data_IF_810140896090
#
_entry.id   IF_810140896090
#
_cell.length_a   1.000
_cell.length_b   1.000
_cell.length_c   1.000
_cell.angle_alpha   90.00
_cell.angle_beta   90.00
_cell.angle_gamma   90.00
#
_symmetry.space_group_name_H-M   'P 1'
#
loop_
_entity.id
_entity.type
_entity.pdbx_description
1 polymer ?
#
# COMPACT_ATOMS: atom_id res chain seq x y z
N UNK A 1 31.38 -4.13 -23.21
CA UNK A 1 30.82 -5.11 -22.03
C UNK A 1 29.79 -4.33 -21.33
N UNK A 2 29.93 -3.32 -20.77
CA UNK A 2 28.70 -2.74 -19.76
C UNK A 2 27.73 -2.05 -20.38
N UNK A 3 27.79 -1.90 -21.73
CA UNK A 3 26.08 -1.26 -22.37
C UNK A 3 25.49 -2.41 -22.81
N UNK A 4 25.83 -3.69 -22.94
CA UNK A 4 24.56 -4.62 -22.51
C UNK A 4 24.40 -5.45 -21.29
N UNK A 5 25.13 -4.97 -20.32
CA UNK A 5 24.76 -5.30 -18.86
C UNK A 5 23.85 -3.72 -18.96
N UNK A 6 24.22 -3.11 -19.41
CA UNK A 6 23.20 -1.84 -18.88
C UNK A 6 21.65 -1.89 -19.44
N UNK A 7 21.91 -2.15 -20.62
CA UNK A 7 20.25 -2.43 -21.58
C UNK A 7 19.95 -2.97 -20.81
N UNK A 8 20.48 -4.49 -20.35
CA UNK A 8 19.59 -5.64 -19.64
C UNK A 8 18.90 -5.38 -18.53
N UNK A 9 19.94 -4.19 -17.53
CA UNK A 9 19.11 -3.89 -16.40
C UNK A 9 17.84 -3.08 -17.07
N UNK A 10 18.26 -2.05 -17.29
CA UNK A 10 17.21 -1.12 -17.62
C UNK A 10 15.89 -2.00 -18.31
N UNK A 11 15.87 -2.66 -18.68
CA UNK A 11 15.08 -3.42 -19.29
C UNK A 11 14.23 -4.45 -18.19
N UNK A 12 14.87 -5.19 -17.31
CA UNK A 12 14.54 -5.71 -16.16
C UNK A 12 13.56 -5.08 -15.28
N UNK A 13 14.16 -3.16 -15.17
CA UNK A 13 13.84 -2.34 -14.25
C UNK A 13 11.89 -1.90 -14.40
N UNK A 14 12.16 -1.83 -15.93
CA UNK A 14 10.73 -1.54 -16.60
C UNK A 14 9.88 -2.48 -16.59
N UNK A 15 10.40 -3.63 -16.44
CA UNK A 15 9.29 -4.85 -16.56
C UNK A 15 8.52 -5.02 -15.09
N UNK A 16 9.56 -4.81 -13.63
CA UNK A 16 9.69 -4.58 -12.88
C UNK A 16 8.70 -3.55 -12.08
N UNK A 17 8.63 -2.73 -13.04
CA UNK A 17 8.13 -1.29 -12.65
C UNK A 17 6.68 -1.72 -13.58
N UNK A 18 6.25 -2.19 -14.35
CA UNK A 18 5.21 -2.50 -14.80
C UNK A 18 4.14 -3.40 -14.47
N UNK A 19 5.05 -4.08 -13.93
CA UNK A 19 4.46 -5.38 -13.18
C UNK A 19 3.87 -4.95 -11.96
N UNK A 20 4.87 -4.29 -11.23
CA UNK A 20 3.89 -3.64 -9.34
C UNK A 20 3.38 -2.71 -9.62
N UNK A 21 2.79 -1.87 -10.75
CA UNK A 21 2.12 -0.26 -11.26
C UNK A 21 0.76 -1.34 -11.89
N UNK A 22 1.00 -2.44 -12.33
CA UNK A 22 -0.01 -3.10 -12.78
C UNK A 22 -1.20 -3.78 -11.74
N UNK A 23 -0.05 -4.92 -10.70
CA UNK A 23 -0.60 -5.95 -9.72
C UNK A 23 -1.11 -4.76 -8.88
N UNK A 24 -0.74 -3.57 -8.24
CA UNK A 24 -1.54 -2.48 -7.79
C UNK A 24 -2.88 -1.69 -8.23
N UNK A 25 -2.56 -2.00 -9.42
CA UNK A 25 -3.94 -0.88 -10.24
C UNK A 25 -3.03 0.59 -9.81
N UNK A 26 -2.08 0.48 -9.84
CA UNK A 26 -0.85 1.61 -9.33
C UNK A 26 -0.73 2.85 -10.93
N UNK A 27 -1.13 3.97 -11.00
CA UNK A 27 -0.30 4.84 -11.58
C UNK A 27 1.03 5.05 -11.22
N UNK A 28 1.84 5.64 -12.07
CA UNK A 28 3.41 6.43 -11.59
C UNK A 28 3.01 7.36 -10.60
N UNK A 29 2.19 8.27 -10.36
CA UNK A 29 2.03 9.13 -9.80
C UNK A 29 1.95 8.40 -8.55
N UNK A 30 0.94 7.36 -8.23
CA UNK A 30 0.25 6.97 -6.54
C UNK A 30 1.36 5.78 -6.44
N UNK A 31 2.16 5.32 -7.40
CA UNK A 31 3.30 4.64 -7.22
C UNK A 31 4.65 5.48 -5.95
N UNK A 32 4.52 6.64 -6.66
CA UNK A 32 5.83 8.16 -6.27
C UNK A 32 5.33 8.41 -4.85
N UNK A 33 3.55 8.60 -4.66
CA UNK A 33 3.63 8.58 -3.41
C UNK A 33 3.76 7.38 -2.38
N UNK A 34 3.18 6.96 -2.78
CA UNK A 34 3.79 5.61 -1.99
C UNK A 34 5.10 5.08 -1.67
N UNK A 35 5.90 5.51 -2.60
CA UNK A 35 7.28 5.39 -2.50
C UNK A 35 7.68 6.43 -1.28
N UNK A 36 7.36 7.63 -1.10
CA UNK A 36 7.42 8.93 -0.50
C UNK A 36 6.63 8.67 1.13
N UNK A 37 5.97 7.58 0.70
CA UNK A 37 5.38 7.72 2.58
C UNK A 37 6.30 6.75 2.85
N UNK A 38 6.76 5.77 2.52
CA UNK A 38 7.72 4.83 3.20
C UNK A 38 9.29 5.28 3.28
N UNK A 39 9.49 6.27 2.75
CA UNK A 39 10.78 7.04 2.83
C UNK A 39 11.40 7.40 4.07
N UNK A 40 12.07 7.51 4.98
CA UNK A 40 12.28 7.76 6.31
C UNK A 40 12.74 9.60 6.26
N UNK A 41 13.18 9.86 5.40
CA UNK A 41 14.28 10.99 4.48
C UNK A 41 14.32 11.07 2.96
N UNK A 42 13.93 12.27 2.68
CA UNK A 42 15.14 13.15 1.46
C UNK A 42 14.41 12.66 0.29
N UNK A 43 13.01 11.26 -0.22
CA UNK A 43 12.68 10.96 -1.32
C UNK A 43 11.42 12.04 -1.49
N UNK A 44 12.39 13.34 -2.60
CA UNK A 44 10.61 14.15 -2.75
C UNK A 44 9.69 13.50 -4.15
N UNK A 45 8.74 13.43 -3.71
CA UNK A 45 7.51 12.98 -4.59
C UNK A 45 7.65 13.13 -6.26
N UNK A 46 8.19 14.50 -6.40
CA UNK A 46 8.37 14.98 -7.55
C UNK A 46 9.52 13.95 -8.13
N UNK A 47 10.57 14.09 -7.55
CA UNK A 47 11.90 13.23 -8.02
C UNK A 47 11.72 11.85 -8.64
N UNK A 48 10.87 10.99 -7.26
CA UNK A 48 10.18 9.88 -7.54
C UNK A 48 10.11 9.38 -8.42
N UNK A 49 8.71 10.49 -8.97
CA UNK A 49 7.92 10.46 -9.98
C UNK A 49 8.83 10.24 -11.54
N UNK A 50 9.70 11.55 -11.19
CA UNK A 50 10.35 11.46 -12.64
C UNK A 50 11.60 10.33 -12.82
N UNK A 51 12.01 9.44 -12.16
CA UNK A 51 12.66 8.31 -11.63
C UNK A 51 11.95 6.94 -11.87
N UNK A 52 10.51 6.76 -11.50
CA UNK A 52 10.05 6.33 -12.20
C UNK A 52 9.86 6.27 -13.64
N UNK A 53 9.26 7.22 -14.15
CA UNK A 53 9.22 7.89 -15.78
C UNK A 53 10.00 7.10 -16.72
N UNK A 54 11.45 7.65 -16.41
CA UNK A 54 12.33 7.29 -16.73
C UNK A 54 13.29 6.19 -16.90
N UNK A 55 13.14 4.97 -15.82
CA UNK A 55 12.84 3.97 -15.77
C UNK A 55 12.22 3.48 -16.69
N UNK A 56 10.86 3.30 -16.65
CA UNK A 56 9.92 2.79 -17.16
C UNK A 56 10.23 2.98 -18.61
N UNK A 57 10.63 4.58 -19.23
CA UNK A 57 11.19 4.54 -20.69
C UNK A 57 12.22 3.39 -21.10
N UNK A 58 13.52 3.12 -20.21
CA UNK A 58 14.34 2.64 -20.67
C UNK A 58 15.30 3.35 -20.75
N UNK A 59 15.04 4.78 -20.40
CA UNK A 59 16.20 6.42 -20.16
C UNK A 59 17.31 5.75 -19.75
N UNK A 60 16.97 5.35 -18.11
CA UNK A 60 17.72 5.28 -16.99
C UNK A 60 17.69 3.57 -16.22
N UNK A 61 18.61 3.44 -15.71
CA UNK A 61 18.53 1.97 -14.57
C UNK A 61 18.17 2.53 -13.32
N UNK A 62 17.48 1.89 -12.33
CA UNK A 62 17.08 2.11 -11.06
C UNK A 62 17.95 2.09 -9.91
N UNK A 63 18.26 2.97 -8.92
CA UNK A 63 19.08 2.55 -7.81
C UNK A 63 18.93 1.06 -7.23
N UNK A 64 19.83 0.20 -6.99
CA UNK A 64 19.95 -0.56 -5.86
C UNK A 64 18.50 -0.94 -4.95
N UNK A 65 18.64 0.22 -4.12
CA UNK A 65 17.53 0.83 -3.16
C UNK A 65 16.14 0.13 -3.74
N UNK A 66 15.80 0.95 -4.80
CA UNK A 66 14.85 1.63 -5.33
C UNK A 66 14.19 -0.32 -6.12
N UNK A 67 15.26 -0.59 -6.51
CA UNK A 67 14.63 -2.50 -7.09
C UNK A 67 14.09 -2.83 -5.46
N UNK A 68 15.20 -3.03 -4.52
CA UNK A 68 14.70 -3.71 -3.31
C UNK A 68 13.29 -3.47 -3.21
N UNK A 69 13.18 -1.95 -2.56
CA UNK A 69 12.03 -1.41 -2.27
C UNK A 69 10.77 -2.36 -3.30
N UNK A 70 10.66 -1.79 -4.72
CA UNK A 70 9.72 -2.43 -5.65
C UNK A 70 9.55 -3.92 -5.55
N UNK A 71 11.10 -4.78 -5.22
CA UNK A 71 10.10 -6.36 -5.00
C UNK A 71 9.93 -6.34 -3.68
N UNK A 72 10.23 -5.40 -2.45
CA UNK A 72 9.60 -5.84 -1.26
C UNK A 72 8.06 -5.64 -1.64
N UNK A 73 7.43 -4.55 -2.16
CA UNK A 73 6.14 -4.03 -2.37
C UNK A 73 5.81 -5.29 -3.73
N UNK A 74 6.36 -6.12 -4.53
CA UNK A 74 5.36 -6.96 -5.38
C UNK A 74 5.47 -7.95 -4.52
N UNK A 75 5.88 -8.56 -3.82
CA UNK A 75 6.29 -9.54 -2.84
C UNK A 75 5.14 -9.58 -1.65
N UNK A 76 4.80 -8.23 -0.94
CA UNK A 76 4.11 -7.98 -0.21
C UNK A 76 2.38 -7.87 -0.78
N UNK A 77 2.31 -7.53 -2.11
CA UNK A 77 1.15 -8.00 -2.93
C UNK A 77 0.64 -8.98 -3.00
N UNK A 78 1.60 -10.26 -3.34
CA UNK A 78 1.26 -11.58 -3.81
C UNK A 78 1.17 -12.21 -2.35
N UNK A 79 1.53 -11.73 -1.29
CA UNK A 79 1.59 -12.34 0.01
C UNK A 79 -0.09 -12.32 0.34
N UNK A 80 -0.32 -10.40 0.56
CA UNK A 80 -1.72 -10.11 0.56
C UNK A 80 -2.76 -11.01 -0.32
N UNK A 81 -2.57 -11.30 -1.51
CA UNK A 81 -3.11 -11.71 -2.50
C UNK A 81 -3.87 -13.02 -2.46
N UNK A 82 -2.70 -13.84 -1.79
CA UNK A 82 -2.47 -15.41 -1.27
C UNK A 82 -3.48 -15.16 0.27
N UNK A 83 -3.13 -14.24 1.19
CA UNK A 83 -4.39 -14.24 2.24
C UNK A 83 -5.54 -13.74 1.63
N UNK A 84 -5.81 -13.05 1.17
CA UNK A 84 -7.00 -12.11 0.95
C UNK A 84 -8.07 -13.65 -0.02
N UNK A 85 -7.20 -14.24 -0.59
CA UNK A 85 -8.01 -15.54 -1.23
C UNK A 85 -8.33 -16.79 -0.35
N UNK A 86 -7.17 -16.77 0.39
CA UNK A 86 -7.57 -18.03 1.68
C UNK A 86 -8.74 -17.55 2.62
N UNK A 87 -8.44 -16.19 3.00
CA UNK A 87 -9.72 -16.17 4.12
C UNK A 87 -11.33 -16.27 3.63
N UNK A 88 -11.46 -16.48 4.93
CA UNK A 88 -12.99 -17.47 5.20
C UNK A 88 -13.77 -15.80 5.09
N UNK A 89 -13.93 -15.25 3.85
CA UNK A 89 -15.27 -14.09 3.47
C UNK A 89 -16.39 -14.75 3.91
N UNK A 90 -17.11 -14.02 4.96
CA UNK A 90 -18.77 -13.94 5.09
C UNK A 90 -19.66 -12.92 4.52
N UNK A 91 -20.59 -12.93 3.73
CA UNK A 91 -21.59 -12.11 3.55
C UNK A 91 -22.78 -11.91 4.32
N UNK A 92 -22.46 -10.94 4.80
CA UNK A 92 -23.54 -10.59 5.96
C UNK A 92 -24.57 -9.77 4.85
N UNK A 93 -25.48 -8.96 5.68
CA UNK A 93 -26.73 -8.30 5.43
C UNK A 93 -26.45 -7.13 4.60
N UNK A 94 -27.34 -6.89 3.41
CA UNK A 94 -26.76 -5.70 2.59
C UNK A 94 -25.58 -5.73 1.63
N UNK A 95 -25.09 -6.86 1.34
CA UNK A 95 -23.74 -7.43 0.54
C UNK A 95 -22.71 -7.43 0.89
N UNK A 96 -22.33 -6.74 2.18
CA UNK A 96 -20.97 -6.61 3.43
C UNK A 96 -20.29 -7.24 3.06
N UNK A 97 -19.04 -8.03 3.01
CA UNK A 97 -18.23 -9.07 3.26
C UNK A 97 -16.99 -8.55 4.28
N UNK A 98 -17.26 -9.73 4.72
CA UNK A 98 -16.42 -9.78 6.22
C UNK A 98 -15.74 -11.06 6.58
N UNK A 99 -14.49 -10.85 7.22
CA UNK A 99 -13.35 -11.58 7.26
C UNK A 99 -12.64 -11.12 8.84
N UNK A 100 -12.18 -12.44 9.29
CA UNK A 100 -11.32 -12.02 10.47
C UNK A 100 -9.78 -12.60 10.02
N UNK A 101 -8.57 -11.90 10.41
CA UNK A 101 -7.51 -11.90 10.37
C UNK A 101 -6.70 -10.84 11.43
N UNK A 102 -5.59 -11.96 11.98
CA UNK A 102 -5.10 -11.97 13.09
C UNK A 102 -6.30 -11.48 14.58
N UNK A 103 -5.99 -9.59 14.96
CA UNK A 103 -6.57 -9.48 15.85
C UNK A 103 -8.12 -8.35 15.25
N UNK A 104 -7.95 -8.26 13.93
CA UNK A 104 -8.67 -7.10 13.10
C UNK A 104 -9.92 -7.89 12.30
N UNK A 105 -10.64 -7.32 12.71
CA UNK A 105 -12.36 -7.43 11.72
C UNK A 105 -11.94 -6.33 10.43
N UNK A 106 -12.18 -7.46 9.08
CA UNK A 106 -12.10 -6.91 7.83
C UNK A 106 -13.43 -6.67 7.36
N UNK A 107 -14.16 -6.03 7.43
CA UNK A 107 -15.31 -5.24 6.52
C UNK A 107 -15.06 -5.25 4.99
N UNK A 108 -15.71 -5.04 3.75
CA UNK A 108 -16.21 -4.30 2.64
C UNK A 108 -17.33 -4.18 2.41
N UNK A 109 -17.59 -3.12 2.11
CA UNK A 109 -19.09 -2.29 2.23
C UNK A 109 -18.80 -2.04 0.89
N UNK A 110 -20.05 -2.54 0.09
CA UNK A 110 -20.27 -1.81 -1.47
C UNK A 110 -20.97 -0.93 -1.53
N UNK A 111 -20.42 -0.23 -2.77
CA UNK A 111 -20.73 1.47 -2.40
C UNK A 111 -21.67 1.46 -3.77
N UNK A 112 -21.78 2.72 -4.42
CA UNK A 112 -22.65 2.82 -5.77
C UNK A 112 -21.39 2.47 -6.86
N UNK A 113 -21.60 2.21 -7.77
CA UNK A 113 -20.56 1.94 -8.99
C UNK A 113 -19.85 1.13 -8.78
N UNK A 114 -19.64 -0.16 -8.30
CA UNK A 114 -18.61 -1.48 -7.97
C UNK A 114 -17.60 -0.64 -7.10
N UNK A 115 -17.92 0.08 -6.03
CA UNK A 115 -17.31 1.26 -5.70
C UNK A 115 -17.01 0.09 -4.50
N UNK A 116 -15.98 -0.36 -3.44
CA UNK A 116 -15.71 -0.81 -2.25
C UNK A 116 -14.90 0.42 -1.32
N UNK A 117 -15.60 -0.22 -0.11
CA UNK A 117 -15.20 0.72 1.04
C UNK A 117 -14.14 -0.52 1.76
N UNK A 118 -13.31 -0.29 1.87
CA UNK A 118 -12.49 -0.61 3.11
C UNK A 118 -12.57 -0.78 4.56
N UNK A 119 -13.18 -1.17 5.33
CA UNK A 119 -12.99 -0.89 7.17
C UNK A 119 -12.33 -1.77 7.70
N UNK A 120 -11.32 -1.81 8.76
CA UNK A 120 -10.16 -2.50 9.16
C UNK A 120 -10.84 -1.81 10.61
N UNK A 121 -11.17 -2.95 11.46
CA UNK A 121 -11.07 -2.36 13.20
C UNK A 121 -10.75 -3.65 14.14
N UNK A 122 -9.81 -3.15 15.06
CA UNK A 122 -8.62 -3.73 15.72
C UNK A 122 -9.78 -3.91 16.96
N UNK A 123 -10.09 -5.57 16.80
CA UNK A 123 -10.99 -5.70 18.15
C UNK A 123 -11.03 -5.52 19.71
N UNK A 124 -9.42 -5.20 19.58
CA UNK A 124 -9.18 -4.89 21.05
C UNK A 124 -9.26 -3.77 21.60
N UNK A 125 -8.94 -2.92 20.65
CA UNK A 125 -8.73 -1.50 21.08
C UNK A 125 -10.34 -0.55 20.28
N UNK A 126 -11.37 -1.30 19.74
CA UNK A 126 -11.80 -0.48 19.00
C UNK A 126 -11.55 0.17 18.00
N UNK A 127 -9.89 0.45 17.63
CA UNK A 127 -9.51 1.35 17.30
C UNK A 127 -9.60 1.22 15.30
N UNK A 128 -10.16 2.14 14.12
CA UNK A 128 -10.19 2.31 13.12
C UNK A 128 -9.27 3.00 12.03
N UNK A 129 -7.93 2.49 11.66
CA UNK A 129 -6.90 3.12 11.13
C UNK A 129 -7.76 4.00 10.08
N UNK A 130 -7.20 5.24 9.56
CA UNK A 130 -7.99 5.97 8.40
C UNK A 130 -7.32 5.54 7.41
N UNK A 131 -8.72 5.13 5.99
CA UNK A 131 -8.45 4.50 5.13
C UNK A 131 -9.00 5.72 3.99
N UNK A 132 -7.86 5.30 2.55
CA UNK A 132 -7.39 6.61 2.15
C UNK A 132 -8.34 6.49 0.34
N UNK A 133 -8.19 5.18 0.13
CA UNK A 133 -8.63 5.64 -1.16
C UNK A 133 -9.67 4.16 -1.63
N UNK A 134 -10.85 4.49 -2.39
CA UNK A 134 -11.84 3.98 -2.77
C UNK A 134 -11.33 2.70 -3.66
N UNK A 135 -11.88 1.47 -3.49
CA UNK A 135 -11.30 0.47 -4.68
C UNK A 135 -12.30 0.17 -5.98
N UNK A 136 -12.23 0.07 -6.81
CA UNK A 136 -13.08 -0.25 -8.29
C UNK A 136 -13.65 -1.22 -8.29
N UNK A 137 -12.77 -2.43 -7.87
CA UNK A 137 -13.13 -4.13 -7.78
C UNK A 137 -13.30 -4.71 -6.72
N UNK A 138 -13.97 -5.44 -6.58
CA UNK A 138 -13.94 -6.64 -5.03
C UNK A 138 -12.53 -7.05 -4.99
N UNK A 139 -12.00 -7.58 -5.87
CA UNK A 139 -10.86 -8.26 -5.54
C UNK A 139 -9.49 -7.56 -5.39
N UNK A 140 -9.83 -6.27 -6.19
CA UNK A 140 -8.49 -5.13 -5.21
C UNK A 140 -8.67 -4.82 -3.79
N UNK A 141 -9.77 -4.86 -3.91
CA UNK A 141 -10.43 -4.48 -2.03
C UNK A 141 -9.84 -5.71 -1.26
N UNK A 142 -10.16 -6.85 -1.70
CA UNK A 142 -10.09 -7.91 -0.79
C UNK A 142 -8.67 -7.63 -0.61
N UNK A 143 -7.32 -7.69 -1.44
CA UNK A 143 -6.19 -7.63 -1.66
C UNK A 143 -5.75 -6.70 -0.83
N UNK A 144 -6.25 -5.11 -1.53
CA UNK A 144 -5.52 -3.72 -0.56
C UNK A 144 -6.31 -4.42 1.09
N UNK A 145 -7.08 -4.66 1.25
CA UNK A 145 -7.47 -4.94 2.97
C UNK A 145 -6.53 -5.49 3.60
N UNK A 146 -5.72 -6.42 3.14
CA UNK A 146 -4.62 -7.65 3.76
C UNK A 146 -3.26 -6.14 3.53
N UNK A 147 -2.82 -6.04 2.36
CA UNK A 147 -1.94 -4.92 2.25
C UNK A 147 -1.62 -3.96 3.80
N UNK A 148 -2.82 -3.43 4.08
CA UNK A 148 -3.16 -2.14 4.83
C UNK A 148 -3.59 -3.32 6.43
N UNK A 149 -3.68 -4.09 6.64
CA UNK A 149 -3.93 -4.96 7.80
C UNK A 149 -2.19 -5.54 8.14
N UNK A 150 -0.89 -5.49 6.99
CA UNK A 150 -0.17 -5.45 7.53
C UNK A 150 0.42 -4.05 7.62
N UNK A 151 0.18 -3.00 7.02
CA UNK A 151 1.07 -1.93 7.61
C UNK A 151 0.50 -1.27 8.85
N UNK A 152 -0.86 -1.48 9.04
CA UNK A 152 -1.55 -1.30 10.29
C UNK A 152 -0.73 -2.01 11.86
N UNK A 153 -0.57 -3.21 11.20
CA UNK A 153 -0.10 -4.29 12.23
C UNK A 153 1.53 -3.78 12.62
N UNK A 154 2.44 -3.23 11.81
CA UNK A 154 3.48 -2.65 11.82
C UNK A 154 3.57 -1.54 12.27
N UNK A 155 3.07 -0.62 12.08
CA UNK A 155 2.29 0.27 12.76
C UNK A 155 2.54 0.37 14.42
N UNK A 156 1.62 -0.79 14.50
CA UNK A 156 1.19 -0.65 16.16
C UNK A 156 2.17 -1.72 16.80
N UNK A 157 2.77 -2.55 16.38
CA UNK A 157 4.11 -2.92 16.98
C UNK A 157 4.91 -2.03 16.86
N UNK A 158 5.17 -1.24 16.77
CA UNK A 158 6.29 -0.30 16.52
C UNK A 158 5.83 1.00 18.08
N UNK A 159 4.52 1.10 17.82
CA UNK A 159 4.20 1.79 18.94
C UNK A 159 4.22 1.08 20.48
N UNK A 160 3.51 -0.44 20.62
CA UNK A 160 4.11 -1.04 21.91
C UNK A 160 5.18 -1.32 22.20
N UNK A 161 6.70 -1.31 21.10
CA UNK A 161 8.14 -1.24 21.52
C UNK A 161 8.75 0.11 21.87
N UNK A 162 7.56 0.89 22.21
CA UNK A 162 8.10 2.35 22.70
C UNK A 162 9.16 3.32 22.00
N UNK A 163 9.31 2.84 20.22
CA UNK A 163 10.45 3.36 19.58
C UNK A 163 9.64 4.45 18.54
N UNK A 164 9.87 6.11 19.28
CA UNK A 164 9.68 7.08 18.86
C UNK A 164 9.08 7.42 18.01
N UNK A 165 8.32 6.50 16.56
CA UNK A 165 8.31 7.05 15.22
C UNK A 165 7.92 8.45 14.85
N UNK A 166 8.94 9.36 13.89
CA UNK A 166 7.98 11.04 13.75
C UNK A 166 6.97 10.85 13.48
N UNK A 167 5.90 11.08 14.08
CA UNK A 167 5.04 11.56 13.92
C UNK A 167 4.14 12.22 11.95
N UNK A 168 3.32 11.15 11.91
CA UNK A 168 3.42 11.50 10.19
C UNK A 168 2.50 12.66 10.16
N UNK A 169 3.22 13.84 10.01
CA UNK A 169 2.63 15.62 9.85
C UNK A 169 1.69 15.78 9.07
N UNK A 170 0.27 15.85 9.88
CA UNK A 170 -0.78 15.92 9.30
C UNK A 170 -2.20 15.71 9.86
N UNK A 171 -1.85 15.71 11.00
CA UNK A 171 -3.13 15.53 12.22
C UNK A 171 -2.50 16.16 13.50
N UNK A 172 -3.12 17.37 13.32
CA UNK A 172 -3.10 18.45 14.29
C UNK A 172 -4.56 17.86 15.26
N UNK A 173 -4.32 17.60 16.38
CA UNK A 173 -5.56 17.27 17.51
C UNK A 173 -6.34 18.91 17.53
N UNK A 174 -7.79 18.82 16.73
CA UNK A 174 -8.31 20.44 17.13
C UNK A 174 -8.48 19.79 18.23
N UNK A 175 -7.77 21.09 19.50
CA UNK A 175 -7.97 21.56 20.75
C UNK A 175 -9.67 21.92 20.55
N UNK A 176 -10.23 21.43 21.81
CA UNK A 176 -12.07 21.59 22.36
C UNK A 176 -11.93 23.29 22.46
N UNK A 177 -12.78 24.43 22.07
CA UNK A 177 -12.94 25.41 22.12
C UNK A 177 -13.72 25.56 23.56
N UNK A 178 -12.48 26.20 24.49
CA UNK A 178 -13.09 26.39 25.75
C UNK A 178 -14.08 26.97 25.57
N UNK A 179 -15.19 26.87 26.60
CA UNK A 179 -16.16 27.46 26.39
C UNK A 179 -15.98 28.94 27.71
#
# INVERSE_FOLDING_TARGET
>A
MDEIRESYWKHQDSQLLDRVMSSMGFGPSALAKRLNEMADDGWEESSCLRAIQRARRGETSMTPALRLVLQGLDRDWRRAERAAREAAWTEGTDGILRTMARDFEISLVPQRKSRWRVNLQYLKAKYSPSWIEWQDDLETAKIRAFVQLDDTWLDMRWQEEGEDFPAKSGQQPEEPAKA
#
